data_IF_222516807144
#
_entry.id   IF_222516807144
#
_cell.length_a   1.000
_cell.length_b   1.000
_cell.length_c   1.000
_cell.angle_alpha   90.00
_cell.angle_beta   90.00
_cell.angle_gamma   90.00
#
_symmetry.space_group_name_H-M   'P 1'
#
loop_
_entity.id
_entity.type
_entity.pdbx_description
1 polymer ?
#
# COMPACT_ATOMS: atom_id res chain seq x y z
N UNK A 1 -46.39 37.06 14.96
CA UNK A 1 -45.97 38.06 15.36
C UNK A 1 -45.10 37.36 16.22
N UNK A 2 -43.35 37.85 15.92
CA UNK A 2 -42.65 37.50 17.10
C UNK A 2 -41.54 36.54 17.53
N UNK A 3 -40.26 36.18 16.94
CA UNK A 3 -39.42 35.76 17.59
C UNK A 3 -39.19 34.29 18.46
N UNK A 4 -38.66 33.97 18.32
CA UNK A 4 -37.18 33.04 18.47
C UNK A 4 -36.97 32.86 20.17
N UNK A 5 -36.70 31.78 20.47
CA UNK A 5 -35.64 31.20 21.44
C UNK A 5 -35.75 29.82 21.50
N UNK A 6 -34.89 29.17 20.68
CA UNK A 6 -33.46 28.11 21.14
C UNK A 6 -34.06 26.86 22.23
N UNK A 7 -34.30 25.81 21.74
CA UNK A 7 -32.91 24.89 21.47
C UNK A 7 -33.10 24.14 22.74
N UNK A 8 -33.14 22.92 22.12
CA UNK A 8 -32.34 21.56 22.71
C UNK A 8 -32.73 20.28 21.82
N UNK A 9 -32.42 20.43 20.33
CA UNK A 9 -32.46 18.76 19.63
C UNK A 9 -31.43 17.95 19.73
N UNK A 10 -31.62 16.64 20.29
CA UNK A 10 -31.06 15.91 19.64
C UNK A 10 -31.79 14.57 19.45
N UNK A 11 -32.98 14.46 18.22
CA UNK A 11 -33.55 13.36 17.73
C UNK A 11 -32.77 12.16 17.70
N UNK A 12 -33.46 11.18 17.85
CA UNK A 12 -33.63 9.59 17.68
C UNK A 12 -33.93 9.76 16.27
N UNK A 13 -33.35 9.70 15.56
CA UNK A 13 -33.61 9.48 13.86
C UNK A 13 -33.67 8.02 13.58
N UNK A 14 -34.20 7.11 13.59
CA UNK A 14 -34.33 5.82 12.61
C UNK A 14 -34.19 6.34 11.25
N UNK A 15 -33.22 5.75 10.83
CA UNK A 15 -33.41 5.83 9.07
C UNK A 15 -32.77 4.28 8.18
N UNK A 16 -34.01 3.59 7.75
CA UNK A 16 -34.00 2.48 7.37
C UNK A 16 -33.82 2.93 5.86
N UNK A 17 -32.52 1.91 5.35
CA UNK A 17 -32.50 1.98 3.53
C UNK A 17 -32.03 0.59 3.35
N UNK A 18 -33.18 0.13 2.66
CA UNK A 18 -32.99 -1.16 1.34
C UNK A 18 -32.25 -0.87 0.61
N UNK A 19 -31.81 -2.18 0.32
CA UNK A 19 -30.89 -1.91 -1.27
C UNK A 19 -29.71 -1.50 -1.62
N UNK A 20 -28.26 -2.28 -1.21
CA UNK A 20 -27.78 -2.62 -2.61
C UNK A 20 -26.71 -3.86 -2.33
N UNK A 21 -26.63 -4.58 -3.05
CA UNK A 21 -25.49 -5.38 -2.57
C UNK A 21 -24.05 -4.77 -3.31
N UNK A 22 -23.98 -4.37 -2.62
CA UNK A 22 -22.65 -3.89 -2.66
C UNK A 22 -21.84 -5.07 -2.36
N UNK A 23 -21.56 -6.33 -3.23
CA UNK A 23 -20.23 -7.02 -3.55
C UNK A 23 -19.33 -6.10 -3.00
N UNK A 24 -19.25 -6.73 -2.10
CA UNK A 24 -17.79 -6.76 -1.33
C UNK A 24 -17.29 -7.74 -2.14
N UNK A 25 -16.77 -7.46 -3.58
CA UNK A 25 -15.71 -8.21 -4.59
C UNK A 25 -14.03 -8.36 -3.43
N UNK A 26 -14.08 -9.25 -2.91
CA UNK A 26 -12.49 -9.66 -2.65
C UNK A 26 -12.20 -10.02 -3.69
N UNK A 27 -11.11 -8.85 -4.57
CA UNK A 27 -11.13 -8.66 -5.93
C UNK A 27 -9.85 -10.04 -5.58
N UNK A 28 -10.18 -10.97 -5.82
CA UNK A 28 -9.65 -11.72 -6.47
C UNK A 28 -7.97 -11.95 -6.55
N UNK A 29 -7.90 -12.94 -5.12
CA UNK A 29 -6.44 -13.49 -4.92
C UNK A 29 -6.08 -14.25 -5.96
N UNK A 30 -5.69 -13.19 -7.10
CA UNK A 30 -4.59 -13.95 -7.82
C UNK A 30 -3.13 -13.82 -7.70
N UNK A 31 -2.65 -14.52 -6.51
CA UNK A 31 -1.08 -14.83 -7.07
C UNK A 31 -1.03 -14.89 -8.63
N UNK A 32 -0.98 -13.53 -9.21
CA UNK A 32 -0.63 -12.91 -10.80
C UNK A 32 1.05 -12.69 -10.57
N UNK A 33 1.58 -12.93 -11.07
CA UNK A 33 3.05 -12.27 -11.51
C UNK A 33 2.88 -11.07 -11.94
N UNK A 34 2.85 -9.51 -11.63
CA UNK A 34 2.54 -8.42 -11.81
C UNK A 34 3.75 -7.63 -11.78
N UNK A 35 3.87 -6.74 -13.38
CA UNK A 35 5.01 -5.73 -13.25
C UNK A 35 4.40 -4.59 -12.60
N UNK A 36 5.11 -3.69 -11.88
CA UNK A 36 4.57 -2.42 -11.03
C UNK A 36 5.88 -1.74 -11.17
N UNK A 37 5.41 -0.59 -11.13
CA UNK A 37 6.74 0.72 -11.33
C UNK A 37 6.17 1.40 -10.12
N UNK A 38 7.55 2.02 -9.53
CA UNK A 38 7.44 2.51 -8.57
C UNK A 38 8.68 3.52 -7.64
N UNK A 39 8.78 3.74 -6.68
CA UNK A 39 9.94 4.23 -5.86
C UNK A 39 10.65 2.98 -5.23
N UNK A 40 11.65 2.37 -5.37
CA UNK A 40 12.02 1.69 -4.18
C UNK A 40 12.54 2.35 -2.76
N UNK A 41 12.67 1.61 -1.92
CA UNK A 41 12.60 2.22 -0.70
C UNK A 41 12.93 1.57 0.37
N UNK A 42 13.99 1.55 0.97
CA UNK A 42 14.65 0.71 2.15
C UNK A 42 13.46 0.95 3.34
N UNK A 43 12.86 -0.52 3.78
CA UNK A 43 12.24 -0.63 4.58
C UNK A 43 12.99 -0.41 6.22
N UNK A 44 14.23 -0.14 6.31
CA UNK A 44 14.79 0.10 7.63
C UNK A 44 15.03 1.25 7.78
N UNK A 45 15.82 1.85 6.80
CA UNK A 45 16.53 3.28 6.90
C UNK A 45 15.45 4.40 6.21
N UNK A 46 14.02 4.10 5.18
CA UNK A 46 14.06 5.00 4.53
C UNK A 46 12.22 5.46 5.60
N UNK A 47 11.99 4.04 5.65
CA UNK A 47 10.48 3.55 6.48
C UNK A 47 10.78 3.37 8.01
N UNK A 48 11.61 3.13 8.65
CA UNK A 48 11.67 2.89 10.40
C UNK A 48 10.64 1.63 10.22
N UNK A 49 10.28 0.65 9.85
CA UNK A 49 9.56 -0.11 9.96
C UNK A 49 10.35 -1.71 10.45
N UNK A 50 11.24 -1.57 9.69
CA UNK A 50 12.14 -2.79 10.24
C UNK A 50 13.38 -2.88 11.11
N UNK A 51 13.72 -4.04 11.30
CA UNK A 51 15.16 -3.90 12.11
C UNK A 51 16.44 -4.19 10.92
N UNK A 52 16.10 -4.67 10.44
CA UNK A 52 17.21 -5.29 9.37
C UNK A 52 16.64 -4.98 8.23
N UNK A 53 17.56 -4.42 7.30
CA UNK A 53 17.50 -3.92 5.70
C UNK A 53 16.67 -4.54 5.06
N UNK A 54 15.65 -4.24 4.25
CA UNK A 54 14.96 -4.70 3.31
C UNK A 54 14.47 -4.05 2.43
N UNK A 55 13.32 -4.18 1.22
CA UNK A 55 13.23 -3.16 0.34
C UNK A 55 11.67 -3.44 0.09
N UNK A 56 11.11 -2.00 -0.23
CA UNK A 56 9.83 -2.17 -0.38
C UNK A 56 9.55 -1.04 -1.97
N UNK A 57 8.37 -1.21 -2.57
CA UNK A 57 8.00 -1.04 -3.83
C UNK A 57 6.95 -0.13 -2.90
N UNK A 58 7.37 1.83 -3.62
CA UNK A 58 5.68 2.55 -3.43
C UNK A 58 5.28 2.78 -4.82
N UNK A 59 4.12 2.77 -4.90
CA UNK A 59 3.50 2.61 -5.94
C UNK A 59 2.46 3.72 -5.63
N UNK A 60 2.09 4.44 -6.79
CA UNK A 60 0.72 5.77 -6.59
C UNK A 60 -0.62 4.90 -7.61
N UNK A 61 -1.53 4.71 -7.16
CA UNK A 61 -2.63 4.03 -7.36
C UNK A 61 -3.69 4.96 -6.82
N UNK A 62 -4.82 5.79 -7.90
CA UNK A 62 -5.89 6.40 -7.74
C UNK A 62 -5.27 7.67 -6.90
N UNK A 63 -3.91 8.36 -6.94
CA UNK A 63 -3.46 9.25 -5.69
C UNK A 63 -3.40 8.52 -4.67
N UNK A 64 -3.31 7.62 -4.06
CA UNK A 64 -2.51 6.90 -3.30
C UNK A 64 -1.29 6.23 -3.30
N UNK A 65 -0.59 6.11 -2.27
CA UNK A 65 0.46 5.44 -1.97
C UNK A 65 0.45 4.18 -1.24
N UNK A 66 0.50 3.24 -1.98
CA UNK A 66 0.67 1.74 -1.91
C UNK A 66 1.88 1.35 -1.61
N UNK A 67 2.01 0.39 -0.91
CA UNK A 67 3.56 -0.27 -0.31
C UNK A 67 3.50 -1.70 -0.18
N UNK A 68 4.44 -2.13 -1.93
CA UNK A 68 4.55 -3.46 -1.64
C UNK A 68 6.09 -4.16 -1.39
N UNK A 69 6.43 -4.82 -0.22
CA UNK A 69 7.35 -5.34 0.32
C UNK A 69 8.05 -6.48 -0.49
N UNK A 70 9.25 -6.08 -0.67
CA UNK A 70 9.85 -7.50 -1.22
C UNK A 70 10.65 -8.47 -0.61
N UNK A 71 10.27 -9.69 -0.57
CA UNK A 71 10.23 -11.05 -0.24
C UNK A 71 12.13 -10.92 -1.24
N UNK A 72 13.26 -10.22 -0.32
CA UNK A 72 14.20 -10.55 -1.18
C UNK A 72 15.47 -10.79 -0.31
N UNK A 73 16.76 -10.75 -0.33
CA UNK A 73 17.81 -10.45 0.74
C UNK A 73 18.43 -9.67 1.74
N UNK A 74 17.21 -9.00 1.17
CA UNK A 74 17.91 -7.43 2.39
C UNK A 74 19.15 -6.93 1.89
N UNK A 75 20.22 -6.77 2.87
CA UNK A 75 21.35 -5.70 2.18
C UNK A 75 22.41 -6.11 1.41
N UNK A 76 21.91 -8.07 0.67
CA UNK A 76 22.62 -9.31 -0.06
C UNK A 76 22.07 -8.33 -1.20
N UNK A 77 21.50 -7.80 -1.53
CA UNK A 77 20.60 -7.12 -2.78
C UNK A 77 21.59 -6.55 -3.72
N UNK A 78 22.09 -7.12 -4.99
CA UNK A 78 22.85 -6.10 -6.02
C UNK A 78 22.17 -4.44 -5.82
N UNK A 79 20.74 -3.99 -5.74
CA UNK A 79 20.55 -2.86 -5.39
C UNK A 79 20.43 -1.94 -4.17
N UNK A 80 20.68 -2.69 -3.35
CA UNK A 80 20.72 -2.25 -1.71
C UNK A 80 21.20 -0.92 -1.81
N UNK A 81 22.86 -1.08 -2.20
CA UNK A 81 23.65 0.15 -1.80
C UNK A 81 22.63 1.24 -2.89
N UNK A 82 22.07 1.35 -4.26
CA UNK A 82 21.24 2.48 -4.37
C UNK A 82 20.58 2.97 -3.74
N UNK A 83 19.48 2.33 -3.09
CA UNK A 83 17.97 2.71 -2.80
C UNK A 83 18.19 2.33 -0.87
N UNK A 84 19.32 2.66 -0.09
CA UNK A 84 19.88 2.47 1.18
C UNK A 84 19.81 4.21 1.75
N UNK A 85 20.24 4.86 1.19
CA UNK A 85 20.22 6.10 1.29
C UNK A 85 19.29 7.08 0.27
N UNK A 86 18.77 6.78 -0.50
CA UNK A 86 17.43 6.99 -1.09
C UNK A 86 16.48 6.38 -1.97
N UNK A 87 15.54 6.84 -2.24
CA UNK A 87 14.61 6.08 -3.05
C UNK A 87 14.98 6.31 -4.24
N UNK A 88 14.62 5.42 -4.88
CA UNK A 88 15.45 5.13 -6.43
C UNK A 88 14.24 4.95 -7.46
N UNK A 89 13.75 5.44 -8.68
CA UNK A 89 12.57 4.66 -9.28
C UNK A 89 12.72 3.51 -9.96
N UNK A 90 12.01 2.43 -9.65
CA UNK A 90 12.10 1.08 -10.45
C UNK A 90 10.87 0.50 -10.86
N UNK A 91 11.45 -0.72 -11.47
CA UNK A 91 10.16 -1.74 -11.75
C UNK A 91 10.55 -2.73 -10.97
N UNK A 92 9.93 -3.52 -10.24
CA UNK A 92 9.52 -4.74 -9.86
C UNK A 92 8.38 -5.97 -10.58
N UNK A 93 9.09 -6.82 -11.01
CA UNK A 93 8.20 -7.42 -11.56
C UNK A 93 8.22 -8.83 -10.51
N UNK A 94 6.81 -9.57 -9.86
CA UNK A 94 7.06 -10.85 -9.08
C UNK A 94 5.47 -11.03 -8.70
N UNK A 95 5.49 -11.88 -8.06
CA UNK A 95 4.21 -12.71 -7.19
C UNK A 95 3.71 -11.88 -6.25
N UNK A 96 2.49 -11.14 -6.64
CA UNK A 96 2.09 -10.00 -5.58
C UNK A 96 1.17 -11.43 -4.47
N UNK A 97 1.89 -11.12 -3.15
CA UNK A 97 0.63 -11.50 -2.03
C UNK A 97 0.25 -11.13 -1.06
N UNK A 98 -0.59 -10.98 -0.57
CA UNK A 98 -0.76 -10.50 0.40
C UNK A 98 -0.83 -11.46 2.05
N UNK A 99 0.02 -10.58 2.67
CA UNK A 99 0.59 -11.59 4.07
C UNK A 99 0.54 -10.60 5.39
N UNK A 100 -0.15 -11.16 6.13
CA UNK A 100 0.14 -9.71 7.51
C UNK A 100 -0.69 -8.68 7.49
N UNK A 101 -1.41 -8.47 6.52
CA UNK A 101 -2.14 -7.29 5.97
C UNK A 101 -1.34 -6.09 4.79
N UNK A 102 -0.09 -6.65 4.83
CA UNK A 102 0.56 -6.18 4.04
C UNK A 102 1.02 -7.14 2.28
N UNK A 103 0.74 -5.66 1.34
CA UNK A 103 1.16 -6.58 -0.15
C UNK A 103 2.75 -6.86 -0.18
N UNK A 104 3.28 -8.19 -0.13
CA UNK A 104 4.17 -8.82 -0.55
C UNK A 104 4.38 -8.91 -2.10
N UNK A 105 5.54 -8.45 -2.78
CA UNK A 105 6.26 -9.00 -4.08
C UNK A 105 6.94 -10.32 -3.60
N UNK A 106 6.85 -11.68 -4.16
CA UNK A 106 7.27 -13.02 -3.79
C UNK A 106 8.96 -13.15 -5.30
N UNK A 107 9.66 -13.28 -5.48
CA UNK A 107 10.57 -13.76 -6.56
C UNK A 107 10.80 -12.76 -7.33
N UNK A 108 10.82 -10.99 -6.51
CA UNK A 108 11.29 -9.73 -6.73
C UNK A 108 12.08 -10.40 -7.79
N UNK A 109 12.01 -9.33 -8.84
CA UNK A 109 13.09 -9.06 -10.21
C UNK A 109 12.89 -7.56 -10.10
N UNK A 110 14.16 -6.94 -9.77
CA UNK A 110 14.41 -5.50 -9.56
C UNK A 110 14.77 -4.74 -10.92
N UNK A 111 14.37 -3.93 -11.32
CA UNK A 111 15.26 -3.06 -12.47
C UNK A 111 14.83 -1.74 -12.24
N UNK A 112 16.17 -1.08 -11.65
CA UNK A 112 16.37 0.35 -11.30
C UNK A 112 16.29 1.19 -12.54
N UNK A 113 15.61 2.21 -12.63
CA UNK A 113 15.32 2.95 -13.28
C UNK A 113 16.89 3.95 -13.67
N UNK A 114 17.28 3.84 -14.84
CA UNK A 114 18.47 4.93 -15.01
C UNK A 114 18.29 6.33 -15.02
#
# INVERSE_FOLDING_TARGET
MLRIALALALGFAAITIAGTATSVRAEDKKDETKKLEGKLTCTKCALSETDKCGHALLVKKDGKEVKYYLKDKGAKESYHGKCCTADVDATVTGKVVEKDKKLTIEDPKVEIKK
#
